data_IF_157261729452
#
_entry.id   IF_157261729452
#
_cell.length_a   1.000
_cell.length_b   1.000
_cell.length_c   1.000
_cell.angle_alpha   90.00
_cell.angle_beta   90.00
_cell.angle_gamma   90.00
#
_symmetry.space_group_name_H-M   'P 1'
#
loop_
_entity.id
_entity.type
_entity.pdbx_description
1 polymer ?
#
# COMPACT_ATOMS: atom_id res chain seq x y z
N UNK A 1 82.81 -27.27 -89.07
CA UNK A 1 81.51 -26.14 -88.19
C UNK A 1 81.64 -26.98 -87.40
N UNK A 2 81.17 -26.27 -86.06
CA UNK A 2 81.26 -27.11 -84.27
C UNK A 2 80.44 -27.95 -84.20
N UNK A 3 80.92 -29.00 -82.86
CA UNK A 3 80.04 -30.05 -83.27
C UNK A 3 79.27 -29.51 -81.51
N UNK A 4 78.38 -30.23 -81.11
CA UNK A 4 77.96 -30.49 -79.75
C UNK A 4 76.84 -30.86 -79.25
N UNK A 5 76.55 -32.27 -79.36
CA UNK A 5 75.25 -32.74 -78.38
C UNK A 5 76.01 -33.11 -77.13
N UNK A 6 75.28 -33.03 -75.61
CA UNK A 6 75.46 -34.53 -74.78
C UNK A 6 74.24 -33.77 -73.52
N UNK A 7 73.12 -34.60 -73.75
CA UNK A 7 72.54 -35.64 -72.33
C UNK A 7 72.49 -34.95 -70.94
N UNK A 8 71.23 -35.51 -70.36
CA UNK A 8 70.75 -35.28 -68.78
C UNK A 8 71.85 -36.09 -68.11
N UNK A 9 72.07 -35.64 -66.76
CA UNK A 9 72.36 -36.50 -65.73
C UNK A 9 71.39 -36.24 -64.33
N UNK A 10 71.02 -37.29 -63.56
CA UNK A 10 70.28 -37.17 -62.45
C UNK A 10 69.91 -36.29 -60.94
N UNK A 11 69.39 -35.47 -60.90
CA UNK A 11 69.14 -34.87 -58.94
C UNK A 11 68.91 -36.41 -57.87
N UNK A 12 69.76 -36.40 -57.38
CA UNK A 12 69.86 -37.49 -56.12
C UNK A 12 70.37 -37.14 -54.62
N UNK A 13 69.07 -37.04 -53.93
CA UNK A 13 69.38 -37.24 -52.32
C UNK A 13 70.39 -36.20 -51.68
N UNK A 14 69.82 -35.10 -51.06
CA UNK A 14 70.54 -34.29 -49.74
C UNK A 14 70.15 -34.74 -48.55
N UNK A 15 68.91 -35.50 -48.61
CA UNK A 15 67.71 -35.74 -47.16
C UNK A 15 68.49 -36.56 -46.89
N UNK A 16 69.05 -37.64 -47.33
CA UNK A 16 69.41 -38.73 -46.33
C UNK A 16 70.50 -38.77 -45.43
N UNK A 17 71.29 -37.79 -45.50
CA UNK A 17 72.71 -37.86 -44.91
C UNK A 17 72.10 -37.24 -43.25
N UNK A 18 70.96 -36.42 -43.19
CA UNK A 18 70.42 -35.52 -41.97
C UNK A 18 69.97 -36.63 -40.93
N UNK A 19 69.47 -37.45 -41.47
CA UNK A 19 68.65 -38.61 -40.17
C UNK A 19 69.65 -39.21 -39.72
N UNK A 20 71.22 -39.40 -39.79
CA UNK A 20 71.95 -39.94 -39.34
C UNK A 20 72.07 -40.06 -37.59
N UNK A 21 72.27 -38.71 -37.05
CA UNK A 21 72.44 -38.42 -35.81
C UNK A 21 71.36 -38.64 -34.44
N UNK A 22 71.91 -39.51 -33.79
CA UNK A 22 70.86 -40.31 -32.59
C UNK A 22 69.97 -39.35 -31.96
N UNK A 23 70.30 -37.61 -32.02
CA UNK A 23 69.56 -36.57 -31.48
C UNK A 23 68.36 -35.95 -32.07
N UNK A 24 68.38 -36.39 -33.30
CA UNK A 24 67.32 -35.83 -33.85
C UNK A 24 65.66 -36.50 -34.06
N UNK A 25 65.81 -37.38 -33.40
CA UNK A 25 64.61 -38.41 -33.03
C UNK A 25 63.99 -37.36 -31.70
N UNK A 26 64.58 -37.24 -30.45
CA UNK A 26 64.40 -36.60 -29.13
C UNK A 26 64.28 -35.17 -29.46
N UNK A 27 64.84 -34.11 -30.01
CA UNK A 27 64.55 -33.03 -30.50
C UNK A 27 63.20 -32.89 -31.14
N UNK A 28 62.97 -33.37 -32.58
CA UNK A 28 61.21 -33.90 -32.99
C UNK A 28 60.12 -33.81 -31.91
N UNK A 29 60.25 -34.94 -31.32
CA UNK A 29 59.17 -35.14 -30.34
C UNK A 29 59.00 -33.67 -29.23
N UNK A 30 60.40 -33.03 -28.70
CA UNK A 30 60.21 -31.87 -28.07
C UNK A 30 59.54 -30.82 -28.61
N UNK A 31 59.65 -30.81 -29.89
CA UNK A 31 59.11 -29.61 -30.85
C UNK A 31 57.79 -30.16 -31.26
N UNK A 32 57.49 -31.63 -31.16
CA UNK A 32 55.96 -32.13 -30.93
C UNK A 32 54.81 -32.02 -29.85
N UNK A 33 55.70 -31.82 -28.86
CA UNK A 33 55.15 -31.73 -27.30
C UNK A 33 55.04 -30.40 -27.46
N UNK A 34 55.33 -28.86 -27.59
CA UNK A 34 55.64 -27.97 -27.70
C UNK A 34 54.10 -27.56 -28.42
N UNK A 35 54.03 -27.97 -29.76
CA UNK A 35 53.15 -27.82 -30.89
C UNK A 35 51.50 -27.97 -29.66
N UNK A 36 51.93 -29.83 -29.41
CA UNK A 36 50.47 -29.93 -28.84
C UNK A 36 50.06 -29.29 -27.52
N UNK A 37 51.25 -29.21 -26.98
CA UNK A 37 50.87 -28.12 -25.50
C UNK A 37 50.54 -26.88 -25.58
N UNK A 38 50.82 -26.43 -27.14
CA UNK A 38 50.29 -24.35 -27.31
C UNK A 38 49.29 -24.78 -27.91
N UNK A 39 48.35 -25.66 -28.64
CA UNK A 39 47.54 -26.45 -29.30
C UNK A 39 46.13 -26.36 -28.00
N UNK A 40 46.71 -27.28 -26.76
CA UNK A 40 45.47 -27.69 -25.77
C UNK A 40 45.37 -26.60 -24.98
N UNK A 41 46.29 -24.98 -24.78
CA UNK A 41 46.42 -24.40 -23.81
C UNK A 41 45.63 -23.15 -24.93
N UNK A 42 45.65 -23.18 -26.08
CA UNK A 42 44.52 -22.70 -27.34
C UNK A 42 43.23 -22.86 -26.89
N UNK A 43 43.31 -24.23 -26.84
CA UNK A 43 41.65 -25.10 -27.12
C UNK A 43 41.34 -24.43 -25.44
N UNK A 44 41.55 -24.47 -24.51
CA UNK A 44 41.32 -24.37 -23.36
C UNK A 44 41.04 -22.81 -22.92
N UNK A 45 42.13 -21.44 -23.71
CA UNK A 45 41.65 -20.46 -23.80
C UNK A 45 40.62 -19.71 -24.22
N UNK A 46 40.17 -20.73 -25.69
CA UNK A 46 38.95 -20.37 -26.39
C UNK A 46 37.91 -20.71 -25.44
N UNK A 47 37.67 -21.95 -25.04
CA UNK A 47 36.69 -22.45 -23.63
C UNK A 47 36.57 -21.70 -22.56
N UNK A 48 37.60 -20.85 -22.30
CA UNK A 48 37.59 -20.35 -20.86
C UNK A 48 36.75 -18.49 -21.78
N UNK A 49 36.70 -18.27 -22.81
CA UNK A 49 37.09 -16.84 -23.53
C UNK A 49 35.06 -16.91 -23.60
N UNK A 50 34.16 -18.14 -23.28
CA UNK A 50 32.57 -18.06 -23.16
C UNK A 50 32.18 -17.19 -22.10
N UNK A 51 33.14 -16.87 -21.34
CA UNK A 51 32.86 -16.19 -20.02
C UNK A 51 33.61 -14.58 -19.03
N UNK A 52 33.97 -14.22 -20.38
CA UNK A 52 33.76 -12.97 -19.96
C UNK A 52 33.63 -11.60 -21.63
N UNK A 53 33.19 -11.18 -21.83
CA UNK A 53 33.49 -9.85 -22.46
C UNK A 53 31.39 -9.20 -23.08
N UNK A 54 31.34 -7.79 -22.34
CA UNK A 54 30.29 -7.37 -22.38
C UNK A 54 30.88 -6.15 -22.91
N UNK A 55 30.66 -5.33 -24.05
CA UNK A 55 29.61 -5.33 -24.97
C UNK A 55 29.68 -4.46 -26.03
N UNK A 56 29.42 -4.21 -27.25
CA UNK A 56 28.70 -2.59 -27.88
C UNK A 56 27.63 -3.05 -28.98
N UNK A 57 26.75 -2.43 -28.80
CA UNK A 57 25.69 -1.81 -29.77
C UNK A 57 25.83 -1.95 -31.56
N UNK A 58 25.23 -2.65 -31.38
CA UNK A 58 23.79 -2.39 -33.16
C UNK A 58 23.37 -3.35 -33.32
N UNK A 59 22.00 -2.84 -34.17
CA UNK A 59 20.56 -3.61 -33.79
C UNK A 59 20.32 -5.36 -34.32
N UNK A 60 19.50 -6.19 -33.80
CA UNK A 60 18.67 -6.85 -34.15
C UNK A 60 17.73 -7.35 -33.19
N UNK A 61 16.45 -7.19 -32.68
CA UNK A 61 15.87 -7.48 -31.20
C UNK A 61 15.47 -9.06 -31.50
N UNK A 62 15.76 -9.76 -30.68
CA UNK A 62 15.28 -10.77 -30.58
C UNK A 62 14.79 -10.83 -28.43
N UNK A 63 14.47 -10.21 -27.95
CA UNK A 63 13.98 -10.42 -26.45
C UNK A 63 13.89 -11.38 -26.29
N UNK A 64 14.63 -12.05 -25.73
CA UNK A 64 14.61 -13.17 -24.40
C UNK A 64 14.39 -12.49 -23.31
N UNK A 65 12.92 -12.53 -22.61
CA UNK A 65 12.99 -11.93 -21.19
C UNK A 65 13.32 -12.50 -20.80
N UNK A 66 14.48 -12.62 -20.28
CA UNK A 66 14.95 -13.06 -18.80
C UNK A 66 14.18 -12.21 -17.69
N UNK A 67 13.23 -13.07 -17.22
CA UNK A 67 12.05 -12.71 -16.15
C UNK A 67 13.17 -12.80 -15.12
N UNK A 68 13.67 -11.49 -14.78
CA UNK A 68 13.71 -11.36 -13.56
C UNK A 68 13.22 -11.69 -12.31
N UNK A 69 13.57 -12.77 -11.71
CA UNK A 69 12.94 -13.88 -11.10
C UNK A 69 12.87 -13.10 -9.37
N UNK A 70 11.77 -11.73 -9.59
CA UNK A 70 11.75 -11.21 -7.96
C UNK A 70 11.31 -12.39 -6.62
N UNK A 71 12.79 -12.62 -6.19
CA UNK A 71 12.74 -13.34 -5.17
C UNK A 71 10.86 -13.23 -4.03
N UNK A 72 10.08 -14.13 -4.05
CA UNK A 72 9.28 -13.99 -3.53
C UNK A 72 9.04 -14.12 -1.98
N UNK A 73 10.04 -13.92 -1.51
CA UNK A 73 10.53 -13.58 0.29
C UNK A 73 9.19 -12.24 0.56
N UNK A 74 8.40 -12.56 0.59
CA UNK A 74 7.40 -11.65 1.07
C UNK A 74 7.11 -12.10 2.20
N UNK A 75 8.14 -11.67 3.90
CA UNK A 75 8.11 -11.44 4.77
C UNK A 75 6.59 -11.52 5.30
N UNK A 76 5.86 -12.44 5.91
CA UNK A 76 4.57 -12.42 6.34
C UNK A 76 4.88 -11.33 7.27
N UNK A 77 4.17 -10.06 7.10
CA UNK A 77 4.15 -8.94 8.46
C UNK A 77 2.80 -9.16 9.25
N UNK A 78 3.43 -8.85 10.35
CA UNK A 78 1.83 -8.76 11.39
C UNK A 78 1.61 -7.06 11.57
N UNK A 79 0.56 -6.98 11.58
CA UNK A 79 -0.33 -5.29 12.05
C UNK A 79 0.58 -4.86 13.26
N UNK A 80 1.44 -3.89 13.19
CA UNK A 80 1.44 -2.66 14.26
C UNK A 80 0.68 -1.45 15.11
N UNK A 81 0.89 -1.32 16.13
CA UNK A 81 0.58 0.07 15.80
C UNK A 81 0.99 1.39 15.38
N UNK A 82 0.35 1.94 15.17
CA UNK A 82 0.82 3.19 14.07
C UNK A 82 1.46 4.23 14.40
N UNK A 83 2.24 4.16 15.44
CA UNK A 83 3.42 4.44 16.44
C UNK A 83 4.97 4.25 16.78
N UNK A 84 5.75 5.22 16.79
CA UNK A 84 7.78 4.76 17.04
C UNK A 84 7.40 3.67 18.75
N UNK A 85 6.18 4.50 19.63
CA UNK A 85 6.30 3.72 20.92
C UNK A 85 4.95 3.19 21.04
N UNK A 86 4.55 1.76 21.03
CA UNK A 86 3.10 1.24 21.86
C UNK A 86 3.06 1.71 22.93
N UNK A 87 3.80 2.13 23.62
CA UNK A 87 3.38 2.21 25.62
C UNK A 87 3.17 3.90 25.77
N UNK A 88 3.90 4.26 25.11
CA UNK A 88 3.32 5.96 24.54
C UNK A 88 1.93 6.41 24.68
N UNK A 89 1.46 5.40 23.60
CA UNK A 89 -0.22 5.78 22.92
C UNK A 89 -0.92 5.43 23.69
N UNK A 90 -2.21 5.75 23.61
CA UNK A 90 -3.69 5.27 24.12
C UNK A 90 -4.80 5.09 22.97
N UNK A 91 -5.60 4.38 22.94
CA UNK A 91 -7.02 4.58 21.84
C UNK A 91 -7.87 5.50 22.96
N UNK A 92 -8.25 6.76 22.22
CA UNK A 92 -9.41 7.18 23.32
C UNK A 92 -10.55 7.02 22.54
N UNK A 93 -10.62 6.79 21.47
CA UNK A 93 -12.18 6.31 20.35
C UNK A 93 -11.88 4.81 20.12
N UNK A 94 -12.93 3.83 20.35
CA UNK A 94 -12.96 3.17 19.73
C UNK A 94 -13.92 2.66 18.66
N UNK A 95 -13.24 1.56 17.87
CA UNK A 95 -14.31 0.97 16.50
C UNK A 95 -15.81 0.79 16.71
N UNK A 96 -16.85 1.28 16.27
CA UNK A 96 -18.13 1.01 16.55
C UNK A 96 -18.55 -0.42 16.12
N UNK A 97 -18.75 -1.37 17.12
CA UNK A 97 -19.35 -2.53 17.29
C UNK A 97 -20.89 -2.80 17.13
N UNK A 98 -21.73 -2.95 16.40
CA UNK A 98 -22.87 -2.89 16.34
C UNK A 98 -23.33 -4.19 17.17
N UNK A 99 -22.64 -5.16 18.32
CA UNK A 99 -22.73 -5.78 19.18
C UNK A 99 -22.44 -5.82 20.11
N UNK A 100 -21.34 -4.90 20.37
CA UNK A 100 -21.02 -4.83 22.14
C UNK A 100 -21.99 -3.72 22.93
N UNK A 101 -22.05 -3.76 23.95
CA UNK A 101 -22.62 -3.23 24.93
C UNK A 101 -23.13 -1.70 24.45
N UNK A 102 -24.34 -0.85 25.18
CA UNK A 102 -24.53 0.17 25.06
C UNK A 102 -23.51 1.42 25.29
N UNK A 103 -22.86 0.70 26.37
CA UNK A 103 -21.96 1.65 26.86
C UNK A 103 -20.47 1.47 26.04
N UNK A 104 -19.93 0.50 25.41
CA UNK A 104 -18.87 0.43 24.39
C UNK A 104 -19.66 1.05 22.95
N UNK A 105 -20.67 1.32 22.98
CA UNK A 105 -21.18 1.62 21.68
C UNK A 105 -21.29 3.51 21.68
N UNK A 106 -21.29 3.55 22.95
CA UNK A 106 -21.32 5.09 22.70
C UNK A 106 -19.89 5.77 23.29
N UNK A 107 -19.41 4.81 23.80
CA UNK A 107 -17.46 5.65 23.42
C UNK A 107 -16.51 5.07 22.32
N UNK A 108 -17.91 4.56 21.27
CA UNK A 108 -17.37 4.49 20.11
C UNK A 108 -17.90 5.51 18.81
N UNK A 109 -18.88 6.50 19.28
CA UNK A 109 -19.44 7.08 19.10
C UNK A 109 -18.78 8.98 18.46
N UNK A 110 -18.54 9.44 17.32
CA UNK A 110 -17.91 10.47 16.87
C UNK A 110 -19.02 11.88 16.81
N UNK A 111 -19.14 12.84 17.62
CA UNK A 111 -19.90 13.74 17.24
C UNK A 111 -19.57 15.24 16.20
N UNK A 112 -20.12 15.12 15.68
CA UNK A 112 -19.89 16.11 14.29
C UNK A 112 -20.96 16.73 13.79
N UNK A 113 -21.07 18.20 13.60
CA UNK A 113 -22.27 18.65 12.73
C UNK A 113 -23.94 18.50 13.83
N UNK A 114 -23.94 18.20 14.58
CA UNK A 114 -24.83 18.03 15.93
C UNK A 114 -25.60 16.15 15.33
N UNK A 115 -24.53 15.65 14.99
CA UNK A 115 -25.17 14.10 13.93
C UNK A 115 -24.33 13.46 14.97
N UNK A 116 -24.41 12.14 15.31
CA UNK A 116 -23.04 11.23 16.02
C UNK A 116 -22.74 10.10 14.59
N UNK A 117 -21.87 9.97 14.46
CA UNK A 117 -21.03 8.96 13.34
C UNK A 117 -20.33 7.56 14.01
N UNK A 118 -20.44 6.35 13.48
CA UNK A 118 -19.92 5.22 14.20
C UNK A 118 -18.45 5.60 13.75
N UNK A 119 -17.77 4.95 14.27
CA UNK A 119 -15.92 5.28 14.28
C UNK A 119 -16.06 4.18 13.46
N UNK A 120 -15.04 4.35 12.70
CA UNK A 120 -14.62 3.19 11.51
C UNK A 120 -13.54 2.53 11.70
N UNK A 121 -12.64 3.16 12.44
CA UNK A 121 -11.46 2.85 13.04
C UNK A 121 -11.12 2.99 14.55
N UNK A 122 -9.69 3.36 15.17
CA UNK A 122 -9.72 3.62 16.58
C UNK A 122 -8.81 5.08 16.46
N UNK A 123 -8.85 5.84 17.55
CA UNK A 123 -8.39 7.33 17.27
C UNK A 123 -7.65 6.80 18.67
N UNK A 124 -5.96 7.45 18.05
CA UNK A 124 -4.98 6.78 18.69
C UNK A 124 -4.46 8.79 19.11
N UNK A 125 -3.99 8.66 20.73
CA UNK A 125 -3.29 9.98 21.18
C UNK A 125 -2.43 9.09 21.93
N UNK A 126 -1.44 9.92 21.93
CA UNK A 126 -0.27 9.53 23.74
C UNK A 126 -0.70 10.27 24.45
N UNK A 127 0.06 9.32 25.74
CA UNK A 127 -0.49 9.40 27.06
C UNK A 127 -0.63 11.04 27.58
N UNK A 128 0.45 11.74 26.79
CA UNK A 128 0.87 12.89 27.51
C UNK A 128 -0.17 14.38 26.74
N UNK A 129 -0.93 13.35 25.53
CA UNK A 129 -1.87 14.95 24.69
C UNK A 129 -1.11 15.62 23.15
N UNK A 130 0.16 15.07 23.51
CA UNK A 130 1.17 15.64 22.23
C UNK A 130 1.37 15.23 21.24
N UNK A 131 1.61 15.92 19.93
CA UNK A 131 1.51 15.50 18.84
C UNK A 131 3.09 14.14 19.33
N UNK A 132 2.73 13.29 18.46
CA UNK A 132 3.65 12.16 17.97
C UNK A 132 4.01 11.69 16.16
N UNK A 133 4.70 11.15 16.03
CA UNK A 133 5.27 10.74 14.76
C UNK A 133 4.11 9.10 14.34
N UNK A 134 3.90 8.96 13.63
CA UNK A 134 3.00 8.22 12.80
C UNK A 134 3.30 7.48 12.32
N UNK A 135 3.58 6.11 12.35
CA UNK A 135 4.65 5.14 11.53
C UNK A 135 3.40 4.34 10.85
N UNK A 136 3.50 3.89 9.78
CA UNK A 136 3.02 2.45 8.84
C UNK A 136 2.91 1.27 9.47
N UNK A 137 1.31 0.75 10.02
CA UNK A 137 1.28 -0.23 10.59
C UNK A 137 1.89 -1.57 9.32
N UNK A 138 2.19 -1.36 8.30
CA UNK A 138 2.42 -2.63 7.15
C UNK A 138 3.42 -1.60 6.05
N UNK A 139 4.51 -2.21 5.76
CA UNK A 139 4.60 -2.22 4.20
C UNK A 139 3.87 -2.03 3.25
N UNK A 140 3.81 -1.18 2.39
CA UNK A 140 2.63 -1.01 1.31
C UNK A 140 3.29 0.16 0.50
N UNK A 141 2.34 0.49 -0.61
CA UNK A 141 2.36 1.41 -1.43
C UNK A 141 1.33 2.31 -1.22
N UNK A 142 1.91 3.98 -0.91
CA UNK A 142 0.77 4.90 -0.51
C UNK A 142 -0.05 5.55 -1.78
N UNK A 143 -1.32 5.08 -1.57
CA UNK A 143 -2.27 5.30 -2.92
C UNK A 143 -2.75 6.88 -2.82
N UNK A 144 -2.95 7.39 -1.59
CA UNK A 144 -3.36 8.50 -1.05
C UNK A 144 -2.29 9.72 0.06
N UNK A 145 -1.81 10.75 -0.25
CA UNK A 145 -1.58 11.09 0.74
C UNK A 145 -1.78 13.38 0.44
N UNK A 146 -3.01 13.49 0.45
CA UNK A 146 -3.62 14.65 0.59
C UNK A 146 -4.02 15.53 2.04
N UNK A 147 -4.76 16.67 1.48
CA UNK A 147 -4.72 17.96 2.71
C UNK A 147 -6.49 17.41 2.27
N UNK A 148 -7.32 17.22 3.97
CA UNK A 148 -8.59 17.12 3.63
C UNK A 148 -8.80 18.51 4.65
N UNK A 149 -10.23 19.49 4.37
CA UNK A 149 -10.53 20.17 5.63
C UNK A 149 -11.13 19.59 6.89
N UNK A 150 -11.85 18.68 6.96
CA UNK A 150 -12.44 17.71 7.96
C UNK A 150 -11.78 17.43 8.50
N UNK A 151 -10.91 16.10 7.99
CA UNK A 151 -10.27 15.32 8.31
C UNK A 151 -9.10 14.97 8.85
N UNK A 152 -8.27 16.39 8.09
CA UNK A 152 -6.75 16.46 8.28
C UNK A 152 -6.03 16.40 7.44
N UNK A 153 -4.94 15.95 7.13
CA UNK A 153 -3.86 15.27 6.44
C UNK A 153 -4.49 13.57 6.49
N UNK A 154 -4.69 13.51 5.24
CA UNK A 154 -4.97 11.94 5.15
C UNK A 154 -3.79 11.12 4.29
N UNK A 155 -3.38 10.02 4.70
CA UNK A 155 -2.46 9.06 4.00
C UNK A 155 -3.28 7.39 4.23
N UNK A 156 -3.21 7.08 3.01
CA UNK A 156 -3.69 5.72 2.37
C UNK A 156 -2.47 4.93 1.54
N UNK A 157 -2.26 3.73 2.23
CA UNK A 157 -1.53 2.96 2.28
C UNK A 157 -2.22 1.96 1.72
N UNK A 158 -1.61 0.89 0.42
CA UNK A 158 -2.19 -0.21 -0.30
C UNK A 158 -0.90 -1.41 0.00
N UNK A 159 -1.99 -2.64 0.82
CA UNK A 159 -0.79 -3.83 0.72
C UNK A 159 -1.46 -4.95 -0.16
N UNK A 160 -0.81 -6.24 0.08
CA UNK A 160 -1.01 -7.34 -0.37
C UNK A 160 -2.82 -7.79 0.09
N UNK A 161 -3.17 -8.23 -0.87
CA UNK A 161 -4.48 -8.92 -0.87
C UNK A 161 -5.98 -8.74 -0.64
N UNK A 162 -5.66 -7.06 -1.41
CA UNK A 162 -6.84 -6.12 -1.25
C UNK A 162 -7.30 -5.34 0.43
N UNK A 163 -5.95 -5.42 1.15
CA UNK A 163 -5.92 -4.60 2.34
C UNK A 163 -5.64 -3.51 2.23
N UNK A 164 -5.92 -2.23 3.08
CA UNK A 164 -5.51 -1.03 2.75
C UNK A 164 -5.49 -0.50 4.36
N UNK A 165 -4.57 0.23 4.55
CA UNK A 165 -4.62 1.37 6.11
C UNK A 165 -4.88 2.42 5.75
N UNK A 166 -5.44 3.11 6.58
CA UNK A 166 -5.55 4.66 6.61
C UNK A 166 -5.24 5.34 7.98
N UNK A 167 -4.90 6.57 7.57
CA UNK A 167 -4.10 7.64 9.00
C UNK A 167 -4.90 8.85 8.62
N UNK A 168 -5.57 9.09 9.64
CA UNK A 168 -6.24 10.47 9.15
C UNK A 168 -5.77 11.45 10.51
N UNK A 169 -6.28 12.94 10.57
CA UNK A 169 -6.07 13.62 11.59
C UNK A 169 -4.27 13.56 11.94
N UNK A 170 -3.81 13.80 10.60
CA UNK A 170 -2.62 14.04 10.65
C UNK A 170 -2.11 15.81 10.74
N UNK A 171 -0.79 16.13 11.25
CA UNK A 171 -0.67 17.34 10.92
C UNK A 171 0.10 17.68 10.02
N UNK A 172 1.14 16.94 9.48
CA UNK A 172 1.59 16.69 8.27
C UNK A 172 1.75 15.49 7.69
N UNK A 173 2.25 15.77 6.27
CA UNK A 173 2.92 14.02 5.87
C UNK A 173 4.08 14.06 5.61
N UNK A 174 5.41 13.06 5.47
CA UNK A 174 6.38 13.03 5.44
C UNK A 174 6.05 12.23 3.74
N UNK A 175 5.30 11.87 3.32
CA UNK A 175 5.31 10.89 1.89
C UNK A 175 4.11 11.38 0.97
N UNK A 176 4.23 10.88 -0.09
CA UNK A 176 3.41 11.01 -1.22
C UNK A 176 2.77 10.37 -2.18
N UNK A 177 1.57 10.00 -2.49
CA UNK A 177 1.01 9.08 -3.52
C UNK A 177 2.31 8.50 -4.70
N UNK A 178 2.56 7.15 -4.30
CA UNK A 178 3.32 6.09 -5.40
C UNK A 178 4.57 5.40 -4.26
N UNK A 179 4.60 6.39 -3.49
CA UNK A 179 5.49 5.70 -2.49
C UNK A 179 5.68 4.93 -2.19
N UNK A 180 6.75 3.76 -1.84
CA UNK A 180 7.20 2.91 -1.00
C UNK A 180 7.27 3.03 -0.16
N UNK A 181 6.60 2.84 1.30
CA UNK A 181 7.16 2.61 2.51
C UNK A 181 7.12 1.23 3.95
N UNK A 182 7.76 1.13 4.39
CA UNK A 182 8.39 0.18 5.11
C UNK A 182 7.37 0.14 6.87
N UNK A 183 7.43 -0.98 6.96
CA UNK A 183 6.53 -1.34 8.57
C UNK A 183 7.22 -0.25 9.05
N UNK A 184 6.94 0.41 10.12
CA UNK A 184 7.15 1.03 11.14
C UNK A 184 7.95 2.57 10.60
N UNK A 185 7.90 2.64 8.95
CA UNK A 185 8.24 4.01 8.98
C UNK A 185 7.47 5.24 9.23
N UNK A 186 7.86 6.41 8.93
CA UNK A 186 7.15 7.51 9.47
C UNK A 186 6.69 8.19 8.63
N UNK A 187 5.18 8.37 8.30
CA UNK A 187 4.62 8.88 7.45
C UNK A 187 3.73 10.20 7.68
N UNK A 188 3.69 11.04 8.82
CA UNK A 188 3.41 11.94 9.32
C UNK A 188 3.24 12.04 10.80
N UNK A 189 3.12 13.23 11.16
CA UNK A 189 2.63 13.28 12.97
C UNK A 189 1.29 13.41 12.93
N UNK A 190 1.22 13.47 14.38
CA UNK A 190 -0.52 12.96 14.60
C UNK A 190 -0.70 14.40 15.02
N UNK A 191 -2.32 14.93 14.67
CA UNK A 191 -2.71 15.95 14.51
C UNK A 191 -4.26 16.37 14.98
N UNK A 192 -4.74 17.20 14.92
CA UNK A 192 -5.77 17.54 15.07
C UNK A 192 -7.06 17.49 13.85
N UNK A 193 -7.72 17.15 13.55
CA UNK A 193 -9.28 17.08 12.67
C UNK A 193 -9.96 18.17 13.33
N UNK A 194 -11.61 18.45 12.59
CA UNK A 194 -12.39 18.66 12.65
C UNK A 194 -13.71 17.72 13.22
N UNK A 195 -13.12 16.49 12.77
CA UNK A 195 -14.78 15.33 12.95
C UNK A 195 -14.56 14.77 14.12
N UNK A 196 -13.26 14.78 14.78
CA UNK A 196 -13.60 14.04 16.19
C UNK A 196 -12.51 15.24 16.71
N UNK A 197 -13.40 16.01 17.50
CA UNK A 197 -12.53 17.12 18.22
C UNK A 197 -12.07 16.69 19.73
N UNK A 198 -12.82 15.64 20.08
CA UNK A 198 -13.17 15.33 21.45
C UNK A 198 -11.73 14.10 21.62
N UNK A 199 -11.13 13.39 20.93
CA UNK A 199 -10.15 12.69 20.81
C UNK A 199 -9.26 13.80 20.75
N UNK A 200 -9.01 15.10 20.51
CA UNK A 200 -7.73 15.96 21.12
C UNK A 200 -6.87 15.90 20.30
N UNK A 201 -5.44 15.55 20.34
CA UNK A 201 -4.20 15.68 19.79
C UNK A 201 -4.43 14.08 18.87
N UNK A 202 -4.43 13.67 17.74
CA UNK A 202 -4.62 12.20 17.75
C UNK A 202 -4.27 11.87 16.02
N UNK A 203 -4.20 10.67 15.83
CA UNK A 203 -4.30 9.62 14.81
C UNK A 203 -5.50 9.12 15.03
N UNK A 204 -6.35 9.19 13.59
CA UNK A 204 -7.28 8.62 13.32
C UNK A 204 -6.88 7.14 12.49
N UNK A 205 -6.70 5.97 13.08
CA UNK A 205 -6.76 4.59 12.40
C UNK A 205 -7.38 3.62 11.78
N UNK A 206 -7.58 3.51 10.64
CA UNK A 206 -8.53 2.30 9.51
C UNK A 206 -7.60 1.36 9.22
N UNK A 207 -7.91 0.07 9.40
CA UNK A 207 -7.78 -1.47 8.37
C UNK A 207 -8.92 -1.36 7.40
N UNK A 208 -8.67 -1.36 6.35
CA UNK A 208 -9.92 -1.74 5.59
C UNK A 208 -9.14 -3.03 4.47
N UNK A 209 -10.39 -4.09 4.25
CA UNK A 209 -10.45 -4.77 3.02
C UNK A 209 -11.18 -4.60 2.11
N UNK A 210 -11.14 -5.33 0.75
CA UNK A 210 -12.68 -5.04 -0.23
C UNK A 210 -13.70 -3.64 0.05
N UNK A 211 -12.86 -2.27 0.22
CA UNK A 211 -13.86 -1.41 0.77
C UNK A 211 -14.80 -1.37 2.02
N UNK A 212 -14.79 -2.78 3.17
CA UNK A 212 -15.26 -3.28 4.03
C UNK A 212 -14.31 -2.16 5.24
N UNK A 213 -14.65 -1.50 6.53
CA UNK A 213 -13.63 -0.99 7.09
C UNK A 213 -13.82 -2.75 8.76
N UNK A 214 -12.80 -2.51 9.36
CA UNK A 214 -12.06 -3.55 10.26
C UNK A 214 -11.66 -3.14 11.57
N UNK A 215 -12.53 -3.51 12.52
CA UNK A 215 -11.72 -3.17 13.87
C UNK A 215 -10.25 -3.26 14.02
N UNK A 216 -8.86 -2.59 14.18
CA UNK A 216 -8.01 -2.63 14.14
C UNK A 216 -7.35 -3.37 15.46
N UNK A 217 -8.08 -3.26 16.80
CA UNK A 217 -7.36 -3.91 17.65
C UNK A 217 -7.49 -5.63 17.49
N UNK A 218 -8.83 -6.11 16.76
CA UNK A 218 -9.02 -7.04 16.71
C UNK A 218 -7.49 -8.35 15.62
N UNK A 219 -6.83 -7.36 15.22
CA UNK A 219 -5.84 -7.49 14.32
C UNK A 219 -4.69 -7.07 14.33
N UNK A 220 -3.88 -6.03 15.60
CA UNK A 220 -3.14 -5.78 16.06
C UNK A 220 -2.05 -7.27 16.80
N UNK A 221 -0.64 -7.25 16.01
CA UNK A 221 -0.04 -8.66 15.67
C UNK A 221 -0.41 -9.68 15.36
N UNK A 222 -1.41 -9.19 14.91
CA UNK A 222 -2.15 -10.59 13.60
C UNK A 222 -1.70 -10.81 12.42
N UNK A 223 -0.92 -11.80 11.67
CA UNK A 223 -0.31 -11.42 10.44
C UNK A 223 -1.87 -11.28 8.99
N UNK A 224 -1.10 -10.83 8.44
CA UNK A 224 -2.04 -9.97 6.89
C UNK A 224 -3.14 -11.31 6.39
N UNK A 225 -2.83 -12.51 6.34
CA UNK A 225 -3.68 -13.65 6.12
C UNK A 225 -4.67 -13.97 6.61
N UNK A 226 -5.00 -13.02 8.04
CA UNK A 226 -6.03 -13.32 9.14
C UNK A 226 -7.39 -12.52 8.60
N UNK A 227 -7.45 -11.01 7.97
CA UNK A 227 -7.95 -10.82 7.20
C UNK A 227 -8.41 -11.22 6.06
N UNK A 228 -8.19 -12.55 5.57
CA UNK A 228 -8.25 -13.23 4.35
C UNK A 228 -8.85 -14.36 4.92
N UNK A 229 -8.68 -15.29 5.73
CA UNK A 229 -9.09 -16.34 6.34
C UNK A 229 -10.71 -16.20 6.77
N UNK A 230 -10.55 -14.69 7.84
CA UNK A 230 -12.14 -14.66 8.48
C UNK A 230 -13.35 -14.35 7.39
N UNK A 231 -12.62 -13.39 6.07
CA UNK A 231 -13.51 -12.51 4.95
C UNK A 231 -14.13 -14.26 4.87
N UNK A 232 -13.67 -15.42 4.87
CA UNK A 232 -14.52 -16.90 3.90
C UNK A 232 -15.23 -17.35 4.77
N UNK A 233 -15.54 -17.12 5.96
CA UNK A 233 -16.34 -17.85 7.08
C UNK A 233 -17.65 -16.78 7.51
N UNK A 234 -17.57 -15.64 6.65
CA UNK A 234 -18.77 -14.71 7.08
C UNK A 234 -19.57 -15.43 5.93
N UNK A 235 -21.03 -15.55 5.53
CA UNK A 235 -22.01 -15.60 4.85
C UNK A 235 -22.17 -14.58 4.32
N UNK A 236 -22.11 -14.53 2.66
CA UNK A 236 -22.60 -13.34 1.67
C UNK A 236 -24.28 -13.89 1.75
N UNK A 237 -24.43 -13.07 2.85
CA UNK A 237 -26.40 -12.32 2.83
C UNK A 237 -26.87 -11.75 1.12
N UNK A 238 -26.84 -12.60 0.22
CA UNK A 238 -27.47 -12.31 -0.84
C UNK A 238 -29.21 -11.47 -0.88
N UNK A 239 -29.09 -10.45 -1.79
CA UNK A 239 -30.19 -9.85 -2.34
C UNK A 239 -31.59 -10.84 -2.69
N UNK A 240 -32.42 -10.52 -1.32
CA UNK A 240 -33.31 -11.55 -2.34
C UNK A 240 -34.87 -10.57 -2.73
N UNK A 241 -34.91 -10.16 -3.72
CA UNK A 241 -35.76 -9.43 -4.20
C UNK A 241 -36.55 -10.32 -4.19
N UNK A 242 -38.10 -10.03 -3.81
CA UNK A 242 -39.22 -10.50 -3.84
C UNK A 242 -40.29 -9.63 -4.42
N UNK A 243 -40.77 -9.25 -5.33
CA UNK A 243 -42.03 -8.95 -6.57
C UNK A 243 -42.33 -9.99 -6.83
N UNK A 244 -43.16 -10.94 -6.38
CA UNK A 244 -44.69 -10.71 -7.63
C UNK A 244 -45.73 -11.02 -6.93
N UNK A 245 -46.70 -10.87 -7.70
CA UNK A 245 -48.36 -10.71 -7.36
C UNK A 245 -48.64 -12.58 -7.15
N UNK A 246 -50.07 -12.25 -6.88
CA UNK A 246 -51.11 -12.84 -7.37
C UNK A 246 -52.57 -12.81 -6.78
N UNK A 247 -53.57 -12.19 -7.44
CA UNK A 247 -55.11 -12.21 -7.40
C UNK A 247 -56.06 -12.91 -6.43
N UNK A 248 -57.15 -12.72 -5.63
CA UNK A 248 -58.07 -11.60 -5.59
C UNK A 248 -59.35 -11.92 -6.03
N UNK A 249 -60.20 -11.25 -5.12
CA UNK A 249 -61.72 -11.77 -5.27
C UNK A 249 -62.29 -10.93 -5.04
N UNK A 250 -63.56 -10.28 -5.17
CA UNK A 250 -64.42 -8.96 -5.23
C UNK A 250 -65.46 -9.41 -3.87
N UNK A 251 -65.89 -7.99 -3.32
CA UNK A 251 -67.01 -7.87 -2.76
C UNK A 251 -67.49 -6.41 -2.39
N UNK A 252 -68.26 -6.12 -2.87
CA UNK A 252 -68.84 -4.37 -2.72
C UNK A 252 -69.64 -3.90 -1.82
N UNK A 253 -70.06 -2.41 -2.00
CA UNK A 253 -70.99 -1.61 -1.12
C UNK A 253 -70.04 -1.17 0.12
N UNK A 254 -70.57 0.05 0.68
CA UNK A 254 -71.35 1.31 -0.01
C UNK A 254 -71.39 2.49 0.46
N UNK A 255 -71.76 3.32 -0.47
CA UNK A 255 -72.21 4.83 0.10
C UNK A 255 -71.73 4.94 2.05
N UNK A 256 -71.01 6.24 2.31
CA UNK A 256 -71.63 7.69 2.22
C UNK A 256 -70.70 8.33 3.32
N UNK A 257 -70.74 9.52 2.16
CA UNK A 257 -70.07 11.00 2.77
C UNK A 257 -71.15 11.48 3.22
N UNK A 258 -71.32 12.92 4.57
CA UNK A 258 -71.47 14.03 4.19
C UNK A 258 -70.89 14.98 4.83
N UNK A 259 -70.77 16.09 4.37
CA UNK A 259 -70.02 17.78 4.85
C UNK A 259 -71.55 17.74 5.90
N UNK A 260 -71.10 18.73 6.68
CA UNK A 260 -70.62 20.28 5.98
C UNK A 260 -70.62 21.16 7.95
N UNK A 261 -69.97 22.18 7.72
CA UNK A 261 -70.35 23.45 8.87
C UNK A 261 -70.87 23.09 10.25
N UNK A 262 -69.58 24.06 11.20
CA UNK A 262 -69.53 25.14 11.13
C UNK A 262 -68.63 25.68 12.00
N UNK A 263 -67.85 27.02 11.83
CA UNK A 263 -67.39 27.98 12.46
C UNK A 263 -68.35 29.60 12.16
N UNK A 264 -68.72 30.45 13.63
CA UNK A 264 -67.47 30.73 14.14
C UNK A 264 -67.54 30.96 16.06
N UNK A 265 -67.18 31.72 16.46
CA UNK A 265 -66.43 33.31 16.53
C UNK A 265 -65.50 33.85 17.16
N UNK A 266 -64.72 34.99 17.36
CA UNK A 266 -64.15 35.89 17.99
C UNK A 266 -64.95 36.03 19.08
N UNK A 267 -63.80 36.21 20.24
CA UNK A 267 -63.67 37.89 20.87
C UNK A 267 -62.48 37.96 21.70
N UNK A 268 -62.00 39.58 21.57
CA UNK A 268 -60.47 39.49 22.38
C UNK A 268 -60.38 40.23 23.79
N UNK A 269 -59.29 40.33 24.37
CA UNK A 269 -59.29 41.32 25.34
C UNK A 269 -57.87 41.54 25.47
N UNK A 270 -57.53 42.94 25.21
CA UNK A 270 -55.62 43.62 25.39
C UNK A 270 -55.82 44.21 27.06
N UNK A 271 -54.64 44.81 27.03
CA UNK A 271 -54.53 45.60 28.12
C UNK A 271 -53.49 45.00 29.45
N UNK A 272 -52.61 45.74 30.03
CA UNK A 272 -51.93 47.16 30.07
C UNK A 272 -50.81 46.71 30.07
N UNK A 273 -49.03 46.45 29.63
CA UNK A 273 -48.91 48.38 29.60
C UNK A 273 -48.13 48.91 30.91
N UNK A 274 -46.88 48.52 31.27
CA UNK A 274 -45.90 50.08 31.64
C UNK A 274 -44.75 50.01 31.59
N UNK A 275 -44.55 51.28 31.27
CA UNK A 275 -42.92 51.85 30.95
C UNK A 275 -42.28 52.16 32.44
N UNK A 276 -40.86 52.51 32.73
CA UNK A 276 -39.87 53.53 31.63
C UNK A 276 -38.88 53.65 32.83
N UNK A 277 -37.95 54.05 31.85
CA UNK A 277 -36.76 54.98 32.38
C UNK A 277 -36.00 55.10 33.81
N UNK A 278 -34.98 55.78 34.16
CA UNK A 278 -33.96 56.65 32.89
C UNK A 278 -32.58 56.23 33.44
N UNK A 279 -31.30 56.59 32.47
CA UNK A 279 -29.91 57.00 32.76
C UNK A 279 -29.19 57.62 33.84
N UNK A 280 -28.02 57.88 33.66
CA UNK A 280 -26.74 58.23 34.17
C UNK A 280 -26.57 57.73 35.40
N UNK A 281 -24.41 57.80 35.59
CA UNK A 281 -23.44 58.82 34.95
C UNK A 281 -22.48 58.38 34.97
N UNK A 282 -21.74 59.39 33.96
CA UNK A 282 -20.12 58.80 34.14
C UNK A 282 -19.36 59.47 35.39
N UNK A 283 -18.32 58.82 35.79
CA UNK A 283 -16.94 59.07 36.45
C UNK A 283 -15.56 58.07 36.09
N UNK A 284 -14.87 59.15 35.59
CA UNK A 284 -13.25 58.64 35.75
C UNK A 284 -12.96 58.36 37.21
N UNK A 285 -11.87 57.86 37.16
CA UNK A 285 -10.32 57.83 36.93
C UNK A 285 -9.56 56.69 37.87
N UNK A 286 -8.30 56.90 36.66
CA UNK A 286 -6.85 56.13 37.12
C UNK A 286 -5.79 56.45 38.07
N UNK A 287 -5.01 55.68 38.65
CA UNK A 287 -4.28 55.10 38.31
C UNK A 287 -4.38 52.75 38.94
#
# INVERSE_FOLDING_TARGET
>A
MREEEKKRTSQGSKFQQFFRKKWVFPAIYLVSAAVILTAVLWYQAIRNNDANDLSTDDGTDVSYNEDQSVEVNQSVENFKMPAIDPDAVKVVTNFYDFNASEKEQETALVFHNNTYHPNQGIDIASNDGKAFEVTASLSGTVAKAEKDSLLGYVVEIEHENGVKTIYQSLADTKVQAGDKVKQGEIIGQAGKNQFNKDAGVHVHFEIRKDGKAYNPLNYMDEPLTSLTEKSVEEPSDGAAQKEENKDGEEATSDETAPSDETQPDEEQSQSKENSEQEKSDNSTTKP
#
